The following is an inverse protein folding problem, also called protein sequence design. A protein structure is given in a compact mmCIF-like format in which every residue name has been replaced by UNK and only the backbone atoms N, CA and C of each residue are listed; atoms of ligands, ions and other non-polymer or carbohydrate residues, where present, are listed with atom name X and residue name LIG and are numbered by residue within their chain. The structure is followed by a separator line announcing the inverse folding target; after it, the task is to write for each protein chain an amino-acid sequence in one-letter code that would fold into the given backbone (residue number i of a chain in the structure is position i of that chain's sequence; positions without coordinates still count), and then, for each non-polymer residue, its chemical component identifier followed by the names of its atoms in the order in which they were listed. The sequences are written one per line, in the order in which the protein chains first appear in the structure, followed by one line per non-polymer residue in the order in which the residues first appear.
data_IF_142057542315
#
_entry.id   IF_142057542315
#
_cell.length_a   1.000
_cell.length_b   1.000
_cell.length_c   1.000
_cell.angle_alpha   90.00
_cell.angle_beta   90.00
_cell.angle_gamma   90.00
#
_symmetry.space_group_name_H-M   'P 1'
#
loop_
_entity.id
_entity.type
_entity.pdbx_description
1 polymer ?
#
# COMPACT_ATOMS: atom_id res chain seq x y z
N UNK A 1 3.78 26.38 -18.07
CA UNK A 1 4.44 25.13 -18.55
C UNK A 1 4.46 24.46 -17.65
N UNK A 2 3.76 23.23 -18.01
CA UNK A 2 3.88 21.93 -16.98
C UNK A 2 5.23 21.08 -17.12
N UNK A 3 5.92 21.41 -15.46
CA UNK A 3 7.45 20.81 -15.59
C UNK A 3 7.68 19.58 -15.49
N UNK A 4 8.36 19.07 -16.93
CA UNK A 4 8.51 17.24 -16.76
C UNK A 4 9.20 16.84 -16.20
N UNK A 5 8.53 15.72 -15.22
CA UNK A 5 9.71 15.31 -14.15
C UNK A 5 10.08 13.48 -14.43
N UNK A 6 11.27 13.87 -14.05
CA UNK A 6 12.06 12.63 -14.11
C UNK A 6 12.65 12.01 -12.86
N UNK A 7 11.85 10.67 -12.42
CA UNK A 7 11.97 10.31 -11.24
C UNK A 7 13.14 9.50 -10.85
N UNK A 8 13.95 9.41 -10.46
CA UNK A 8 15.35 8.49 -9.81
C UNK A 8 14.93 8.04 -8.33
N UNK A 9 15.54 6.55 -8.08
CA UNK A 9 15.04 5.95 -7.26
C UNK A 9 16.44 5.97 -6.51
N UNK A 10 16.26 6.49 -4.96
CA UNK A 10 17.25 6.28 -3.80
C UNK A 10 17.21 4.28 -3.65
N UNK A 11 18.45 4.03 -3.35
CA UNK A 11 18.65 2.76 -2.90
C UNK A 11 18.49 2.45 -1.51
N UNK A 12 18.74 3.47 -0.61
CA UNK A 12 18.81 3.43 0.57
C UNK A 12 17.51 3.57 0.63
N UNK A 13 16.85 4.56 0.42
CA UNK A 13 15.21 4.74 0.49
C UNK A 13 14.82 3.61 -0.02
N UNK A 14 14.66 3.05 -0.83
CA UNK A 14 14.26 1.52 -1.42
C UNK A 14 14.58 0.65 -0.35
N UNK A 15 15.57 0.58 0.27
CA UNK A 15 15.58 -0.60 1.29
C UNK A 15 14.65 -0.06 2.34
N UNK A 16 14.82 0.87 2.83
CA UNK A 16 13.70 1.14 3.59
C UNK A 16 12.25 1.10 4.11
N UNK A 17 11.63 1.02 3.04
CA UNK A 17 10.75 0.96 2.45
C UNK A 17 10.26 -0.49 2.28
N UNK A 18 11.13 -1.43 2.52
CA UNK A 18 10.58 -3.13 2.70
C UNK A 18 9.95 -2.99 3.50
N UNK A 19 8.59 -4.08 3.30
CA UNK A 19 8.45 -5.04 2.49
C UNK A 19 8.02 -4.73 1.09
N UNK A 20 7.41 -3.63 1.06
CA UNK A 20 6.69 -3.05 0.15
C UNK A 20 7.29 -3.13 -1.51
N UNK A 21 8.64 -2.92 -1.10
CA UNK A 21 9.45 -1.92 -2.35
C UNK A 21 10.35 -3.41 -2.77
N UNK A 22 10.16 -4.76 -2.38
CA UNK A 22 10.80 -5.92 -3.02
C UNK A 22 10.80 -6.24 -3.81
N UNK A 23 9.50 -6.79 -4.54
CA UNK A 23 8.95 -6.51 -6.29
C UNK A 23 8.89 -5.20 -6.76
N UNK A 24 8.77 -3.96 -6.69
CA UNK A 24 8.29 -3.08 -7.12
C UNK A 24 9.64 -1.61 -7.01
N UNK A 25 9.37 -0.73 -7.73
CA UNK A 25 10.22 0.78 -7.06
C UNK A 25 8.99 1.23 -6.60
N UNK A 26 9.88 2.36 -5.88
CA UNK A 26 8.92 3.31 -5.07
C UNK A 26 7.71 4.13 -5.47
N UNK A 27 8.33 4.32 -6.94
CA UNK A 27 7.37 5.40 -7.76
C UNK A 27 6.26 4.61 -8.02
N UNK A 28 6.01 2.66 -7.45
CA UNK A 28 5.37 2.25 -7.95
C UNK A 28 4.46 1.30 -6.55
N UNK A 29 4.41 2.53 -5.58
CA UNK A 29 3.83 2.52 -4.60
C UNK A 29 2.17 2.99 -4.75
N UNK A 30 0.94 1.96 -4.14
CA UNK A 30 0.05 2.77 -3.78
C UNK A 30 -0.52 3.64 -2.77
N UNK A 31 -0.59 4.64 -2.94
CA UNK A 31 -1.68 5.58 -1.89
C UNK A 31 -2.45 6.31 -2.74
N UNK A 32 -3.97 6.80 -1.92
CA UNK A 32 -5.06 7.49 -2.43
C UNK A 32 -5.84 6.44 -3.56
N UNK A 33 -5.95 6.79 -5.11
CA UNK A 33 -6.20 6.42 -6.28
C UNK A 33 -5.59 5.30 -7.00
N UNK A 34 -4.15 5.52 -6.58
CA UNK A 34 -3.35 5.38 -7.88
C UNK A 34 -2.01 5.13 -7.34
N UNK A 35 -1.27 4.96 -8.22
CA UNK A 35 0.62 4.80 -7.93
C UNK A 35 1.13 6.14 -7.85
N UNK A 36 1.90 6.09 -7.22
CA UNK A 36 2.85 7.62 -6.92
C UNK A 36 3.13 7.99 -8.82
N UNK A 37 4.12 7.15 -8.96
CA UNK A 37 4.62 7.27 -10.43
C UNK A 37 2.85 7.90 -11.46
N UNK A 38 2.29 7.62 -11.03
CA UNK A 38 0.99 7.71 -12.20
C UNK A 38 0.35 9.38 -11.33
N UNK A 39 0.36 9.86 -10.73
CA UNK A 39 0.14 11.37 -10.08
C UNK A 39 1.40 12.33 -10.52
N UNK A 40 2.15 11.95 -11.07
CA UNK A 40 3.07 13.16 -12.16
C UNK A 40 2.64 12.79 -13.70
N UNK A 41 1.69 13.66 -13.52
CA UNK A 41 1.43 13.83 -14.80
C UNK A 41 2.12 14.45 -16.07
N UNK A 42 3.42 14.20 -15.95
CA UNK A 42 4.39 14.98 -16.87
C UNK A 42 5.72 13.79 -16.74
N UNK A 43 5.28 13.26 -16.15
CA UNK A 43 6.74 11.92 -16.22
C UNK A 43 7.81 11.56 -17.35
N UNK A 44 8.63 11.91 -16.96
CA UNK A 44 9.66 11.36 -18.49
C UNK A 44 10.31 10.14 -18.41
N UNK A 45 11.08 9.41 -19.16
CA UNK A 45 11.30 8.24 -18.96
C UNK A 45 13.22 8.49 -18.69
N UNK A 46 13.48 9.37 -19.46
CA UNK A 46 14.81 9.82 -19.30
C UNK A 46 15.44 11.42 -18.81
N UNK A 47 16.14 11.37 -18.06
CA UNK A 47 16.55 12.72 -17.01
C UNK A 47 17.06 13.29 -18.18
N UNK A 48 17.39 12.89 -19.29
CA UNK A 48 18.58 14.27 -20.43
C UNK A 48 16.59 14.98 -21.10
N UNK A 49 15.76 14.88 -20.90
CA UNK A 49 14.35 15.09 -21.32
C UNK A 49 13.73 15.68 -20.02
N UNK A 50 14.16 16.07 -18.88
CA UNK A 50 13.60 16.13 -17.82
C UNK A 50 13.73 17.96 -17.74
N UNK A 51 12.43 18.78 -17.10
CA UNK A 51 13.19 19.91 -17.07
C UNK A 51 13.55 19.69 -15.16
N UNK A 52 12.93 19.35 -14.77
CA UNK A 52 13.25 18.03 -13.00
C UNK A 52 13.79 16.89 -12.67
N UNK A 53 14.31 16.61 -12.06
CA UNK A 53 14.59 15.10 -11.43
C UNK A 53 14.08 15.14 -10.12
N UNK A 54 13.56 14.47 -9.56
CA UNK A 54 12.39 14.07 -8.14
C UNK A 54 13.11 13.41 -7.86
N UNK A 55 13.41 12.46 -6.25
CA UNK A 55 13.57 11.65 -5.91
C UNK A 55 12.12 10.91 -5.96
N UNK A 56 12.22 9.31 -6.31
CA UNK A 56 10.87 8.66 -6.49
C UNK A 56 10.29 8.40 -4.75
N UNK A 57 10.44 8.84 -4.01
CA UNK A 57 9.43 8.73 -2.56
C UNK A 57 9.05 10.27 -2.39
N UNK A 58 9.44 11.18 -2.80
CA UNK A 58 8.62 12.42 -2.96
C UNK A 58 7.32 12.06 -2.90
N UNK A 59 6.30 12.60 -2.51
CA UNK A 59 4.92 12.61 -2.54
C UNK A 59 4.58 13.87 -3.50
N UNK A 60 3.99 13.54 -4.82
CA UNK A 60 3.07 14.49 -5.39
C UNK A 60 1.83 15.32 -4.86
N UNK A 61 1.94 16.00 -3.97
CA UNK A 61 1.22 16.65 -3.32
C UNK A 61 0.89 18.06 -3.83
N UNK A 62 -0.55 18.73 -4.17
CA UNK A 62 -0.44 20.24 -4.88
C UNK A 62 0.76 20.90 -4.23
N UNK A 63 1.19 21.35 -2.79
CA UNK A 63 2.35 22.05 -1.85
C UNK A 63 3.58 21.70 -2.97
N UNK A 64 3.66 20.13 -3.29
CA UNK A 64 5.34 19.57 -3.69
C UNK A 64 5.92 20.08 -5.14
N UNK A 65 4.50 20.46 -5.96
CA UNK A 65 4.74 21.05 -7.35
C UNK A 65 4.43 22.56 -6.95
N UNK A 66 4.22 23.19 -6.52
CA UNK A 66 4.15 24.83 -5.65
C UNK A 66 5.80 25.09 -5.50
N UNK A 67 6.30 24.01 -4.86
CA UNK A 67 7.86 23.98 -4.17
C UNK A 67 8.32 24.04 -5.72
N UNK A 68 8.42 22.84 -6.20
CA UNK A 68 9.29 22.61 -7.60
C UNK A 68 9.15 23.36 -8.43
N UNK A 69 8.27 24.19 -8.76
CA UNK A 69 7.85 25.44 -9.38
C UNK A 69 9.04 26.51 -9.19
N UNK A 70 9.19 26.79 -8.51
CA UNK A 70 10.49 27.40 -7.58
C UNK A 70 11.81 27.68 -7.47
N UNK A 71 11.97 26.24 -7.50
CA UNK A 71 13.70 25.52 -7.98
C UNK A 71 14.52 25.87 -8.56
N UNK A 72 15.02 27.12 -8.29
CA UNK A 72 15.83 27.84 -9.43
C UNK A 72 16.98 26.74 -10.18
N UNK A 73 17.41 27.19 -11.05
CA UNK A 73 17.54 27.04 -11.99
C UNK A 73 19.25 26.38 -11.85
N UNK A 74 19.82 25.57 -11.99
CA UNK A 74 21.53 24.74 -11.60
C UNK A 74 21.20 24.46 -9.81
N UNK A 75 20.16 24.21 -9.53
CA UNK A 75 20.22 24.07 -7.91
C UNK A 75 19.14 22.68 -7.63
N UNK A 76 19.62 22.38 -6.45
CA UNK A 76 18.94 21.20 -5.77
C UNK A 76 18.03 21.62 -4.29
N UNK A 77 16.81 21.24 -4.17
CA UNK A 77 16.90 20.69 -2.69
C UNK A 77 17.36 19.62 -2.11
N UNK A 78 17.83 20.10 -0.67
CA UNK A 78 17.98 18.76 0.12
C UNK A 78 17.69 18.72 1.39
N UNK A 79 17.34 18.30 2.41
CA UNK A 79 16.63 17.85 3.38
C UNK A 79 17.33 16.93 4.08
N UNK A 80 18.09 17.15 5.08
CA UNK A 80 18.98 16.32 6.14
C UNK A 80 20.22 15.32 5.57
N UNK A 81 20.74 16.27 4.41
CA UNK A 81 21.44 15.71 3.61
C UNK A 81 20.99 15.07 2.29
N UNK A 82 19.99 14.47 2.51
CA UNK A 82 19.22 13.75 1.26
C UNK A 82 18.49 14.88 0.19
N UNK A 83 19.30 14.39 -1.06
CA UNK A 83 18.59 15.70 -2.44
C UNK A 83 17.13 14.98 -2.75
N UNK A 84 16.26 15.59 -2.73
CA UNK A 84 15.17 15.62 -3.00
C UNK A 84 14.72 15.76 -4.39
N UNK A 85 15.32 16.69 -5.00
CA UNK A 85 14.92 17.53 -6.32
C UNK A 85 15.85 18.51 -6.59
N UNK A 86 16.05 18.04 -8.26
CA UNK A 86 17.43 18.55 -8.85
C UNK A 86 16.73 19.63 -10.02
N UNK A 87 17.03 21.04 -10.58
CA UNK A 87 16.97 21.55 -11.87
C UNK A 87 17.92 21.96 -11.98
N UNK A 88 18.84 21.22 -13.57
CA UNK A 88 19.59 21.00 -14.43
C UNK A 88 21.20 20.79 -13.63
N UNK A 89 22.05 21.31 -13.24
CA UNK A 89 23.04 20.77 -12.76
C UNK A 89 23.67 20.31 -11.10
N UNK A 90 22.75 21.51 -11.00
CA UNK A 90 22.34 21.07 -8.79
C UNK A 90 23.23 22.10 -8.43
N UNK A 91 23.81 22.97 -8.96
CA UNK A 91 25.29 23.52 -8.53
C UNK A 91 25.33 24.32 -6.50
N UNK A 92 23.75 24.82 -7.10
CA UNK A 92 23.36 25.07 -5.42
C UNK A 92 22.51 24.71 -4.81
N UNK A 93 22.99 24.25 -3.47
CA UNK A 93 21.92 23.85 -2.43
C UNK A 93 21.46 24.54 -1.81
N UNK A 94 19.84 24.19 -1.34
CA UNK A 94 19.00 24.61 -0.85
C UNK A 94 17.99 23.69 0.40
N UNK A 95 18.11 23.93 1.28
CA UNK A 95 17.63 23.30 2.42
C UNK A 95 16.19 23.22 2.31
N UNK A 96 15.52 22.78 2.03
CA UNK A 96 14.05 22.44 1.79
C UNK A 96 13.28 21.43 1.95
N UNK A 97 12.38 21.18 2.81
CA UNK A 97 11.79 20.14 3.19
C UNK A 97 10.81 19.93 2.10
N UNK A 98 10.48 19.10 1.43
CA UNK A 98 9.37 18.11 0.62
C UNK A 98 8.53 16.99 1.45
N UNK A 99 7.43 16.93 0.95
CA UNK A 99 6.80 16.08 1.74
C UNK A 99 7.32 14.20 0.65
N UNK A 100 8.16 13.60 1.09
CA UNK A 100 8.63 11.80 1.09
C UNK A 100 8.38 11.39 2.02
N UNK A 101 8.83 10.13 1.56
CA UNK A 101 8.54 8.67 2.27
C UNK A 101 9.89 8.30 2.73
N UNK A 102 9.85 8.11 4.20
CA UNK A 102 11.18 7.55 4.71
C UNK A 102 11.06 5.97 5.13
N UNK A 103 9.65 6.01 5.48
CA UNK A 103 9.59 4.52 6.21
C UNK A 103 8.32 3.85 5.26
N UNK A 104 7.65 3.04 5.40
CA UNK A 104 6.27 2.44 4.83
C UNK A 104 4.88 2.53 5.44
N UNK A 105 5.52 2.80 6.85
CA UNK A 105 3.80 3.32 7.67
C UNK A 105 3.51 4.53 7.04
N UNK A 106 4.27 5.31 6.46
CA UNK A 106 3.92 7.02 6.40
C UNK A 106 3.25 6.93 5.10
N UNK A 107 3.19 6.04 3.82
CA UNK A 107 1.99 5.55 2.87
C UNK A 107 0.43 5.86 4.16
N UNK A 108 0.28 5.49 5.06
CA UNK A 108 -0.83 5.77 5.77
C UNK A 108 -1.23 7.39 6.38
N UNK A 109 -0.06 7.74 6.79
CA UNK A 109 -0.37 8.71 7.29
C UNK A 109 -0.73 10.24 5.72
N UNK A 110 -0.59 10.01 4.95
CA UNK A 110 -0.76 10.79 3.77
C UNK A 110 -1.68 10.29 3.06
N UNK A 111 -2.75 9.08 3.19
CA UNK A 111 -3.57 8.53 2.84
C UNK A 111 -4.95 9.12 2.07
N UNK A 112 -5.59 10.23 3.76
CA UNK A 112 -5.90 10.95 3.83
C UNK A 112 -6.59 11.96 2.92
N UNK A 113 -5.66 12.74 2.75
CA UNK A 113 -4.94 13.47 2.13
C UNK A 113 -5.13 13.46 0.34
N UNK A 114 -4.23 12.26 -0.24
CA UNK A 114 -4.43 11.57 -1.01
C UNK A 114 -6.07 12.19 -1.65
N UNK A 115 -6.92 10.96 -1.06
CA UNK A 115 -8.06 10.60 -1.47
C UNK A 115 -9.21 11.85 -1.23
N UNK A 116 -9.09 12.46 -0.43
CA UNK A 116 -9.79 13.78 -0.44
C UNK A 116 -9.10 14.38 -1.65
N UNK A 117 -7.80 14.69 -1.72
CA UNK A 117 -7.44 15.60 -3.29
C UNK A 117 -7.92 15.35 -4.56
N UNK A 118 -7.66 13.58 -5.08
CA UNK A 118 -8.34 13.06 -6.05
C UNK A 118 -9.26 12.73 -6.04
N UNK A 119 -10.05 12.47 -5.18
CA UNK A 119 -11.60 12.06 -5.68
C UNK A 119 -13.11 13.13 -5.75
N UNK A 120 -13.28 13.50 -6.93
CA UNK A 120 -14.29 13.92 -7.04
C UNK A 120 -15.41 13.47 -7.31
N UNK A 121 -16.94 14.04 -6.18
CA UNK A 121 -18.12 13.41 -6.76
C UNK A 121 -18.95 13.71 -7.55
N UNK A 122 -20.02 13.22 -7.44
CA UNK A 122 -21.14 13.55 -8.37
C UNK A 122 -22.14 12.38 -9.38
N UNK A 123 -21.91 11.09 -8.67
CA UNK A 123 -23.44 10.52 -9.53
C UNK A 123 -23.54 9.17 -8.49
N UNK A 124 -24.40 9.27 -7.45
CA UNK A 124 -24.83 8.41 -6.46
C UNK A 124 -26.24 8.02 -7.47
N UNK A 125 -26.11 6.78 -8.07
CA UNK A 125 -27.66 6.48 -8.84
C UNK A 125 -28.62 6.31 -7.80
N UNK A 126 -30.31 6.30 -8.22
CA UNK A 126 -31.14 5.45 -7.24
C UNK A 126 -30.88 4.33 -7.50
N UNK A 127 -31.46 3.69 -6.17
CA UNK A 127 -31.44 1.94 -6.15
C UNK A 127 -31.85 1.56 -4.73
N UNK A 128 -31.60 0.42 -4.26
CA UNK A 128 -31.91 -0.29 -2.46
C UNK A 128 -30.59 0.24 -2.34
N UNK A 129 -30.09 1.45 -1.97
CA UNK A 129 -28.69 1.19 -1.51
C UNK A 129 -28.69 3.01 -0.39
N UNK A 130 -28.82 3.33 0.44
CA UNK A 130 -28.48 4.30 1.39
C UNK A 130 -27.29 5.10 0.98
N UNK A 131 -27.45 6.61 0.94
CA UNK A 131 -26.15 7.39 0.35
C UNK A 131 -26.42 8.75 1.75
N UNK A 132 -25.21 8.68 2.42
CA UNK A 132 -25.36 9.86 3.12
C UNK A 132 -24.27 10.98 2.28
N UNK A 133 -24.24 12.37 2.33
CA UNK A 133 -23.92 13.03 1.29
C UNK A 133 -23.04 12.94 0.13
N UNK A 134 -24.32 12.46 -0.66
CA UNK A 134 -24.31 11.62 -1.63
C UNK A 134 -23.41 12.63 -3.30
N UNK A 135 -23.35 13.94 -3.08
CA UNK A 135 -22.39 14.62 -3.87
C UNK A 135 -21.17 14.49 -3.45
N UNK A 136 -20.55 13.55 -2.27
CA UNK A 136 -19.12 13.38 -2.57
C UNK A 136 -19.30 12.25 -2.76
N UNK A 137 -19.73 11.59 -3.28
CA UNK A 137 -19.53 10.19 -4.07
C UNK A 137 -19.59 9.82 -5.17
N UNK A 138 -18.43 9.20 -5.97
CA UNK A 138 -18.05 8.84 -7.60
C UNK A 138 -18.78 7.22 -7.19
N UNK A 139 -19.22 7.09 -8.25
CA UNK A 139 -19.77 5.39 -9.07
C UNK A 139 -19.66 5.41 -10.52
N UNK A 140 -18.47 4.51 -10.52
CA UNK A 140 -18.37 4.41 -12.00
C UNK A 140 -19.29 3.88 -13.13
N UNK A 141 -20.43 3.83 -14.07
CA UNK A 141 -21.32 4.06 -14.43
C UNK A 141 -21.51 1.95 -14.57
N UNK A 142 -20.12 1.05 -14.60
CA UNK A 142 -20.06 -0.41 -14.72
C UNK A 142 -19.87 -0.85 -13.14
N UNK A 143 -19.99 0.03 -12.38
CA UNK A 143 -19.99 -0.37 -10.55
C UNK A 143 -21.28 -1.16 -10.52
N UNK A 144 -21.23 -2.02 -9.95
CA UNK A 144 -22.41 -3.10 -9.17
C UNK A 144 -22.86 -2.23 -8.08
N UNK A 145 -23.58 -1.75 -7.75
CA UNK A 145 -23.51 -1.71 -6.23
C UNK A 145 -25.17 -1.92 -5.56
N UNK A 146 -25.18 -3.23 -4.01
CA UNK A 146 -26.49 -3.47 -4.23
C UNK A 146 -27.20 -3.94 -2.62
N UNK A 147 -27.60 -2.88 -2.46
CA UNK A 147 -28.42 -2.93 -0.94
C UNK A 147 -27.23 -2.65 0.61
N UNK A 148 -26.37 -1.53 0.07
CA UNK A 148 -25.56 -1.08 0.73
C UNK A 148 -25.44 0.43 1.16
N UNK A 149 -24.38 0.49 2.34
CA UNK A 149 -24.49 2.01 2.81
C UNK A 149 -23.50 3.06 2.92
N UNK A 150 -23.18 4.17 1.69
CA UNK A 150 -22.10 4.50 1.43
C UNK A 150 -22.43 6.20 2.29
N UNK A 151 -21.65 6.29 3.08
CA UNK A 151 -21.81 7.42 4.00
C UNK A 151 -19.95 8.43 3.93
N UNK A 152 -20.82 9.62 3.36
CA UNK A 152 -19.47 10.27 2.98
C UNK A 152 -19.57 11.35 3.57
N UNK A 153 -19.75 11.21 4.74
CA UNK A 153 -20.17 12.64 5.67
C UNK A 153 -18.62 13.07 6.10
N UNK A 154 -17.80 12.15 6.60
CA UNK A 154 -16.18 12.43 6.69
C UNK A 154 -15.79 12.45 5.86
N UNK A 155 -15.61 12.16 4.65
CA UNK A 155 -14.75 12.62 3.06
C UNK A 155 -15.43 11.64 2.05
N UNK A 156 -14.78 11.99 0.62
CA UNK A 156 -15.52 11.35 -0.52
C UNK A 156 -15.35 10.16 -0.13
N UNK A 157 -16.14 9.24 -1.27
CA UNK A 157 -16.18 7.82 -1.68
C UNK A 157 -15.85 7.69 -2.85
N UNK A 158 -14.98 6.84 -3.63
CA UNK A 158 -14.48 6.42 -5.13
C UNK A 158 -14.73 5.12 -5.26
N UNK A 159 -15.99 4.72 -6.32
CA UNK A 159 -16.64 3.31 -6.56
C UNK A 159 -15.97 3.22 -8.24
N UNK A 160 -14.95 2.29 -8.33
CA UNK A 160 -14.24 2.56 -9.75
C UNK A 160 -14.71 1.88 -10.80
N UNK A 161 -14.14 1.35 -11.90
CA UNK A 161 -14.49 0.33 -13.12
C UNK A 161 -14.59 -1.09 -12.62
N UNK A 162 -16.26 -1.41 -13.02
CA UNK A 162 -16.18 -2.87 -12.82
C UNK A 162 -16.25 -3.55 -11.29
N UNK A 163 -16.26 -2.41 -10.29
CA UNK A 163 -16.27 -3.03 -9.11
C UNK A 163 -17.44 -3.17 -8.12
N UNK A 164 -17.71 -4.38 -7.54
CA UNK A 164 -18.73 -5.29 -6.81
C UNK A 164 -18.88 -5.37 -5.74
N UNK A 165 -19.92 -4.44 -5.20
CA UNK A 165 -19.98 -3.61 -3.80
C UNK A 165 -21.36 -4.90 -3.29
N UNK A 166 -21.02 -5.97 -2.66
CA UNK A 166 -22.29 -7.02 -2.18
C UNK A 166 -23.35 -6.56 -1.18
N UNK A 167 -24.55 -7.06 -1.35
CA UNK A 167 -25.10 -6.62 -0.29
C UNK A 167 -24.94 -6.30 1.39
N UNK A 168 -25.50 -5.33 2.07
CA UNK A 168 -24.91 -5.43 3.14
C UNK A 168 -23.90 -4.48 3.57
N UNK A 169 -22.99 -4.35 2.52
CA UNK A 169 -21.76 -3.21 2.77
C UNK A 169 -21.79 -1.75 3.41
N UNK A 170 -21.33 -1.45 4.17
CA UNK A 170 -21.16 -0.46 4.88
C UNK A 170 -19.65 0.21 4.64
N UNK A 171 -19.87 1.66 3.77
CA UNK A 171 -18.48 2.11 3.19
C UNK A 171 -18.62 3.59 4.24
N UNK A 172 -17.40 4.06 4.78
CA UNK A 172 -17.63 5.34 5.42
C UNK A 172 -16.28 6.00 4.91
N UNK A 173 -16.38 7.05 4.05
CA UNK A 173 -15.21 7.57 3.25
C UNK A 173 -14.72 8.54 4.39
N UNK A 174 -13.16 8.83 3.51
CA UNK A 174 -12.76 8.96 2.39
C UNK A 174 -12.45 7.28 2.35
N UNK A 175 -12.06 6.88 1.30
CA UNK A 175 -12.49 5.99 0.82
C UNK A 175 -12.58 5.47 -0.45
N UNK A 176 -11.52 4.34 -1.63
CA UNK A 176 -11.43 4.12 -2.84
C UNK A 176 -11.35 3.11 -3.02
N UNK A 177 -12.58 2.39 -3.68
CA UNK A 177 -12.57 1.12 -4.45
C UNK A 177 -12.11 1.20 -5.55
N UNK A 178 -10.99 0.62 -6.00
CA UNK A 178 -10.58 0.47 -7.72
C UNK A 178 -10.94 -0.41 -8.50
N UNK A 179 -10.28 -0.52 -9.65
CA UNK A 179 -11.04 -1.40 -10.88
C UNK A 179 -11.12 -3.04 -10.50
N UNK A 180 -12.59 -3.66 -10.75
CA UNK A 180 -12.55 -4.93 -10.39
C UNK A 180 -12.69 -5.34 -8.78
N UNK A 181 -12.26 -4.22 -7.95
CA UNK A 181 -12.26 -4.82 -6.59
C UNK A 181 -13.60 -5.21 -6.18
N UNK A 182 -13.58 -6.69 -5.26
CA UNK A 182 -15.49 -6.29 -4.55
C UNK A 182 -15.34 -6.63 -3.51
N UNK A 183 -16.29 -6.27 -2.63
CA UNK A 183 -16.41 -6.51 -1.24
C UNK A 183 -17.24 -7.56 -1.21
N UNK A 184 -17.17 -8.32 0.15
CA UNK A 184 -18.19 -9.54 0.16
C UNK A 184 -19.45 -9.34 1.03
N UNK A 185 -20.69 -9.70 1.05
CA UNK A 185 -21.88 -9.43 2.23
C UNK A 185 -21.30 -8.61 3.93
N UNK A 186 -21.78 -8.04 3.97
CA UNK A 186 -21.90 -7.40 5.16
C UNK A 186 -20.16 -6.65 5.65
N UNK A 187 -19.42 -6.37 4.14
CA UNK A 187 -18.15 -5.31 4.46
C UNK A 187 -18.12 -4.64 5.03
N UNK A 188 -17.26 -4.18 6.26
CA UNK A 188 -17.23 -2.75 6.90
C UNK A 188 -15.98 -2.12 6.49
N UNK A 189 -16.06 -1.19 4.96
CA UNK A 189 -15.04 -0.42 4.72
C UNK A 189 -15.04 1.25 5.64
N UNK A 190 -13.85 1.01 6.34
CA UNK A 190 -14.02 2.20 7.79
C UNK A 190 -13.04 3.52 6.47
N UNK A 191 -12.99 4.76 7.41
CA UNK A 191 -11.98 5.89 6.46
C UNK A 191 -10.91 5.57 6.02
N UNK A 192 -10.17 6.11 5.31
CA UNK A 192 -8.80 6.49 4.90
C UNK A 192 -8.53 4.86 4.39
N UNK A 193 -9.33 4.52 3.64
CA UNK A 193 -9.28 3.43 3.23
C UNK A 193 -9.17 2.75 1.38
N UNK A 194 -8.34 2.67 0.71
CA UNK A 194 -7.73 2.25 -0.39
C UNK A 194 -8.08 0.79 -0.70
N UNK A 195 -9.23 0.01 -1.34
CA UNK A 195 -9.21 -1.26 -2.09
C UNK A 195 -8.61 -1.37 -2.82
N UNK A 196 -7.32 -1.72 -3.56
CA UNK A 196 -7.08 -1.91 -5.21
C UNK A 196 -7.15 -2.53 -6.38
N UNK A 197 -6.93 -2.49 -7.31
CA UNK A 197 -7.53 -3.06 -8.25
C UNK A 197 -7.58 -5.16 -8.16
N UNK A 198 -8.77 -5.58 -8.82
CA UNK A 198 -8.91 -6.86 -8.61
C UNK A 198 -8.99 -7.42 -6.91
N UNK A 199 -8.72 -6.46 -5.83
CA UNK A 199 -8.58 -6.98 -4.52
C UNK A 199 -10.47 -7.68 -4.35
N UNK A 200 -10.73 -8.15 -3.49
CA UNK A 200 -11.44 -9.70 -2.71
C UNK A 200 -11.33 -8.76 -1.20
N UNK A 201 -12.26 -8.00 -0.69
CA UNK A 201 -12.27 -7.78 0.44
C UNK A 201 -13.65 -8.27 1.48
N UNK A 202 -13.81 -8.20 2.91
CA UNK A 202 -14.66 -8.57 4.11
C UNK A 202 -14.26 -8.31 5.57
N UNK A 203 -15.47 -8.32 5.97
CA UNK A 203 -14.97 -8.31 7.56
C UNK A 203 -15.11 -6.87 7.78
N UNK A 204 -14.12 -6.24 9.04
CA UNK A 204 -14.16 -5.23 8.87
C UNK A 204 -12.83 -4.58 8.43
N UNK A 205 -12.55 -3.69 8.18
CA UNK A 205 -11.13 -2.81 6.93
C UNK A 205 -11.26 -1.60 7.82
N UNK A 206 -10.31 -0.72 8.41
CA UNK A 206 -9.93 0.37 8.39
C UNK A 206 -8.76 1.17 8.58
N UNK A 207 -8.78 2.31 7.52
CA UNK A 207 -7.62 2.96 7.14
C UNK A 207 -6.50 2.00 6.76
N UNK A 208 -6.15 1.29 5.92
CA UNK A 208 -5.49 0.36 5.17
C UNK A 208 -5.54 0.56 3.21
N UNK A 209 -4.59 0.18 3.13
CA UNK A 209 -4.13 0.05 1.74
C UNK A 209 -4.07 -1.33 0.95
N UNK A 210 -4.83 -1.77 0.34
CA UNK A 210 -4.88 -2.85 -0.37
C UNK A 210 -4.24 -2.69 -1.64
N UNK A 211 -3.04 -3.27 -1.96
CA UNK A 211 -2.08 -3.12 -3.29
C UNK A 211 -2.79 -4.26 -4.11
N UNK A 212 -2.55 -4.11 -5.37
CA UNK A 212 -3.46 -5.10 -6.91
C UNK A 212 -3.40 -6.28 -6.38
N UNK A 213 -4.81 -7.35 -6.23
CA UNK A 213 -5.08 -8.66 -6.17
C UNK A 213 -4.88 -9.54 -4.98
N UNK A 214 -4.97 -8.29 -4.27
CA UNK A 214 -5.27 -9.21 -2.45
C UNK A 214 -6.25 -9.54 -2.38
N UNK A 215 -6.14 -10.53 -1.14
CA UNK A 215 -7.74 -10.79 -0.80
C UNK A 215 -7.03 -10.67 0.70
N UNK A 216 -8.74 -9.86 1.52
CA UNK A 216 -9.25 -10.91 2.92
C UNK A 216 -10.97 -10.40 2.71
N UNK A 217 -10.93 -12.05 2.14
CA UNK A 217 -12.56 -11.68 1.40
C UNK A 217 -13.35 -12.45 2.76
N UNK A 218 -13.07 -12.72 4.04
CA UNK A 218 -13.76 -13.76 4.92
C UNK A 218 -13.58 -12.28 6.27
N UNK A 219 -14.65 -12.48 7.63
CA UNK A 219 -14.66 -12.11 8.72
C UNK A 219 -13.04 -11.69 9.03
N UNK A 220 -13.16 -11.24 10.63
CA UNK A 220 -12.04 -10.32 10.91
C UNK A 220 -11.48 -8.91 10.71
N UNK A 221 -10.74 -8.35 12.07
CA UNK A 221 -10.43 -6.82 11.76
C UNK A 221 -9.26 -6.88 11.27
N UNK A 222 -8.78 -5.66 10.17
CA UNK A 222 -7.81 -5.73 9.95
C UNK A 222 -7.73 -3.63 10.19
N UNK A 223 -6.68 -2.97 10.87
CA UNK A 223 -6.75 -1.68 10.85
C UNK A 223 -4.76 -1.24 10.22
N UNK A 224 -5.14 0.03 10.31
CA UNK A 224 -3.86 0.56 9.50
C UNK A 224 -2.86 0.02 9.32
N UNK A 225 -3.47 -0.80 8.13
CA UNK A 225 -2.21 -1.47 7.23
C UNK A 225 -2.11 -1.42 6.33
N UNK A 226 -1.18 -1.71 5.41
CA UNK A 226 -0.41 -2.37 4.36
C UNK A 226 -0.64 -3.71 3.59
N UNK A 227 -1.49 -3.91 2.82
CA UNK A 227 -1.36 -5.69 2.55
C UNK A 227 -0.49 -5.32 1.04
N UNK A 228 0.27 -5.90 0.37
CA UNK A 228 1.11 -6.20 -0.56
C UNK A 228 0.29 -6.87 -1.64
N UNK A 229 0.79 -6.79 -3.25
CA UNK A 229 0.39 -7.35 -3.86
C UNK A 229 -0.27 -8.99 -3.97
N UNK A 230 -1.06 -9.57 -4.23
CA UNK A 230 -1.11 -11.20 -4.82
C UNK A 230 -1.16 -12.16 -3.17
N UNK A 231 -1.43 -11.31 -1.75
CA UNK A 231 -1.45 -11.81 -0.65
C UNK A 231 -3.05 -11.98 -0.65
N UNK A 232 -3.02 -13.20 0.52
CA UNK A 232 -4.58 -13.75 0.43
C UNK A 232 -4.71 -14.15 1.89
N UNK A 233 -5.04 -13.44 2.61
CA UNK A 233 -5.51 -13.64 4.56
C UNK A 233 -6.72 -14.51 4.60
N UNK A 234 -6.53 -15.68 5.21
CA UNK A 234 -7.62 -16.86 5.24
C UNK A 234 -8.15 -16.34 6.41
N UNK A 235 -9.84 -17.06 6.55
CA UNK A 235 -10.83 -16.11 7.24
C UNK A 235 -10.30 -16.14 8.43
N UNK A 236 -11.57 -15.29 9.08
CA UNK A 236 -10.57 -14.70 10.56
C UNK A 236 -9.43 -14.33 10.60
N UNK A 237 -8.65 -14.01 9.90
CA UNK A 237 -7.36 -13.32 9.65
C UNK A 237 -7.59 -11.97 10.52
N UNK A 238 -6.78 -11.69 11.62
CA UNK A 238 -7.19 -10.62 12.69
C UNK A 238 -5.90 -9.69 12.77
N UNK A 239 -5.66 -8.38 12.89
CA UNK A 239 -4.50 -7.60 12.86
C UNK A 239 -4.72 -6.82 13.98
N UNK A 240 -4.13 -6.52 15.35
CA UNK A 240 -4.16 -5.46 16.14
C UNK A 240 -3.44 -4.19 15.75
N UNK A 241 -4.11 -2.95 15.19
CA UNK A 241 -3.56 -1.75 15.19
C UNK A 241 -3.39 -0.85 16.73
N UNK A 242 -3.65 -1.15 17.69
CA UNK A 242 -2.97 -0.03 18.61
C UNK A 242 -2.94 -1.44 19.99
N UNK A 243 -1.33 -0.80 20.53
CA UNK A 243 -1.08 -1.91 21.41
C UNK A 243 -1.92 -1.67 23.29
N UNK A 244 -1.91 -2.29 23.81
CA UNK A 244 -2.73 -2.40 25.25
C UNK A 244 -2.33 -1.36 26.31
N UNK A 245 -1.27 -1.18 26.27
CA UNK A 245 -0.30 -0.10 26.94
C UNK A 245 -0.45 1.21 26.68
N UNK A 246 -0.93 1.57 24.94
CA UNK A 246 -1.19 2.58 24.77
C UNK A 246 -0.15 3.58 24.23
N UNK A 247 1.33 2.73 24.30
CA UNK A 247 2.53 3.11 23.97
C UNK A 247 3.01 2.96 22.29
N UNK A 248 3.63 3.73 21.61
CA UNK A 248 3.92 4.04 20.35
C UNK A 248 4.63 2.52 19.79
N UNK A 249 3.91 2.02 18.69
CA UNK A 249 3.97 1.66 17.89
C UNK A 249 5.95 1.03 17.62
N UNK A 250 6.41 0.27 17.13
CA UNK A 250 7.45 -0.25 16.85
C UNK A 250 7.46 -1.35 15.66
N UNK A 251 8.02 -1.43 14.43
CA UNK A 251 8.23 -1.56 13.57
C UNK A 251 9.07 -2.07 13.09
N UNK A 252 10.04 -3.44 12.18
CA UNK A 252 11.10 -3.94 12.16
C UNK A 252 11.46 -3.60 10.87
N UNK A 253 12.61 -2.53 11.04
CA UNK A 253 12.72 -1.61 10.01
C UNK A 253 13.84 -2.80 9.08
N UNK A 254 14.44 -2.44 7.48
CA UNK A 254 15.36 -3.34 7.13
C UNK A 254 16.36 -2.89 7.36
N UNK A 255 16.59 -1.70 6.96
CA UNK A 255 17.82 -1.27 6.74
C UNK A 255 18.39 -1.41 8.27
N UNK A 256 18.32 -0.77 9.64
CA UNK A 256 18.59 -1.06 10.91
C UNK A 256 18.80 -2.66 11.04
N UNK A 257 18.04 -3.44 10.55
CA UNK A 257 18.03 -4.87 10.94
C UNK A 257 17.00 -5.36 12.35
N UNK A 258 16.42 -4.09 12.86
CA UNK A 258 16.07 -4.04 14.11
C UNK A 258 14.45 -3.49 14.37
N UNK A 259 13.98 -3.39 15.20
CA UNK A 259 12.23 -2.66 15.50
C UNK A 259 12.97 -1.14 15.96
N UNK A 260 12.80 -0.58 14.77
CA UNK A 260 12.48 0.90 15.28
C UNK A 260 11.07 1.55 15.90
N UNK A 261 11.01 2.80 16.68
CA UNK A 261 9.66 2.92 17.20
C UNK A 261 9.29 4.54 15.92
N UNK A 262 8.02 4.10 15.82
CA UNK A 262 7.75 4.42 14.93
C UNK A 262 7.22 6.04 15.45
N UNK A 263 7.07 6.40 16.30
CA UNK A 263 6.38 7.66 17.14
C UNK A 263 4.84 7.48 17.36
N UNK A 264 3.92 6.81 16.56
CA UNK A 264 2.95 6.16 16.38
C UNK A 264 2.44 5.61 17.04
N UNK A 265 1.30 5.61 17.79
CA UNK A 265 0.04 4.89 18.44
C UNK A 265 -0.31 4.37 17.88
N UNK A 266 -0.99 4.00 16.91
CA UNK A 266 -1.84 3.22 15.85
C UNK A 266 -1.10 2.92 14.50
N UNK A 267 -0.55 1.46 14.35
CA UNK A 267 0.04 1.18 13.18
C UNK A 267 -0.36 -0.73 13.42
N UNK A 268 -0.86 -0.84 12.46
CA UNK A 268 -0.92 -2.57 12.10
C UNK A 268 0.16 -3.41 11.32
N UNK A 269 -0.60 -3.71 10.59
CA UNK A 269 0.52 -5.03 9.56
C UNK A 269 1.11 -4.30 8.55
N UNK A 270 2.34 -4.43 8.24
CA UNK A 270 3.01 -4.23 7.19
C UNK A 270 3.22 -5.72 6.13
N UNK A 271 2.77 -5.69 5.07
CA UNK A 271 3.24 -7.17 4.37
C UNK A 271 3.20 -7.17 3.20
N UNK A 272 4.68 -7.80 2.47
CA UNK A 272 4.85 -8.11 1.32
C UNK A 272 3.84 -8.63 0.80
N UNK A 273 4.64 -9.16 -0.67
CA UNK A 273 3.92 -9.42 -1.74
C UNK A 273 3.80 -10.94 -1.72
N UNK A 274 2.66 -11.58 -2.05
CA UNK A 274 2.37 -13.31 -2.26
C UNK A 274 2.30 -13.80 -0.72
N UNK A 275 1.84 -12.84 0.40
CA UNK A 275 1.98 -13.31 1.46
C UNK A 275 0.82 -14.50 1.80
N UNK A 276 0.67 -15.52 2.28
CA UNK A 276 -1.02 -16.22 2.53
C UNK A 276 -1.05 -16.59 3.71
N UNK A 277 -2.34 -16.60 4.33
CA UNK A 277 -2.21 -16.84 5.80
C UNK A 277 -3.02 -17.72 6.18
N UNK A 278 -3.38 -18.94 6.96
CA UNK A 278 -4.03 -20.09 7.26
C UNK A 278 -5.06 -18.96 8.17
N UNK A 279 -6.28 -20.11 7.97
CA UNK A 279 -7.65 -19.71 9.02
C UNK A 279 -7.32 -19.14 10.72
N UNK A 280 -8.07 -18.41 10.83
CA UNK A 280 -7.86 -17.78 11.84
C UNK A 280 -6.51 -17.41 12.26
N UNK A 281 -5.35 -16.83 11.85
CA UNK A 281 -4.55 -16.31 12.21
C UNK A 281 -4.40 -14.71 12.62
N UNK A 282 -3.80 -14.41 13.82
CA UNK A 282 -4.01 -13.38 14.31
C UNK A 282 -2.51 -12.51 14.56
N UNK A 283 -2.36 -11.35 14.28
CA UNK A 283 -1.10 -10.46 14.20
C UNK A 283 -1.00 -9.77 15.11
N UNK A 284 -0.21 -9.42 15.95
CA UNK A 284 0.03 -8.09 16.79
C UNK A 284 0.32 -6.77 16.07
N UNK A 285 -0.06 -6.11 16.85
CA UNK A 285 0.16 -4.60 16.49
C UNK A 285 1.81 -4.69 16.07
N UNK A 286 1.69 -3.75 14.70
CA UNK A 286 3.29 -3.14 14.51
C UNK A 286 4.13 -4.84 13.83
N UNK A 287 3.29 -5.96 13.11
CA UNK A 287 3.67 -6.98 12.61
C UNK A 287 4.17 -6.39 11.20
N UNK A 288 5.40 -6.88 10.77
CA UNK A 288 6.14 -6.43 9.76
C UNK A 288 6.15 -7.92 8.96
N UNK A 289 5.56 -8.48 7.55
CA UNK A 289 5.59 -10.13 7.00
C UNK A 289 6.36 -10.18 5.68
N UNK A 290 7.25 -10.23 5.53
CA UNK A 290 8.47 -10.01 4.45
C UNK A 290 7.45 -11.13 2.91
N UNK A 291 7.82 -11.12 1.75
CA UNK A 291 7.38 -11.26 0.62
C UNK A 291 7.51 -12.88 0.37
N UNK A 292 6.19 -13.54 -0.41
CA UNK A 292 6.24 -14.91 0.14
C UNK A 292 6.19 -16.19 0.68
N UNK A 293 5.51 -15.27 2.10
CA UNK A 293 5.37 -15.80 3.60
C UNK A 293 3.62 -17.10 3.20
N UNK A 294 3.70 -18.37 3.97
CA UNK A 294 2.94 -19.01 3.79
C UNK A 294 2.73 -19.77 5.01
N UNK A 295 1.97 -18.91 5.74
CA UNK A 295 1.69 -18.53 7.46
C UNK A 295 0.57 -19.43 7.94
N UNK A 296 0.77 -19.94 8.91
CA UNK A 296 -0.35 -20.34 10.09
C UNK A 296 -0.04 -19.97 11.36
N UNK A 297 -0.63 -19.71 12.44
CA UNK A 297 -0.18 -19.32 13.66
C UNK A 297 -1.66 -19.68 14.93
N UNK A 298 -1.37 -20.76 16.06
CA UNK A 298 -1.90 -21.06 17.18
C UNK A 298 -1.46 -19.64 18.13
N UNK A 299 -2.34 -18.80 18.16
CA UNK A 299 -1.63 -17.21 18.80
C UNK A 299 -1.11 -16.59 18.35
N UNK A 300 0.24 -15.40 18.87
CA UNK A 300 0.32 -14.44 17.84
C UNK A 300 2.04 -14.83 17.27
N UNK A 301 2.27 -14.50 16.36
CA UNK A 301 3.79 -14.91 15.61
C UNK A 301 4.45 -13.62 16.02
N UNK A 302 5.89 -13.59 15.70
CA UNK A 302 6.12 -12.76 15.79
C UNK A 302 6.13 -11.67 15.20
N UNK A 303 6.87 -10.56 15.56
CA UNK A 303 6.25 -8.84 14.93
C UNK A 303 7.19 -8.79 13.57
N UNK A 304 8.33 -9.77 13.46
CA UNK A 304 8.81 -9.69 12.30
C UNK A 304 8.95 -11.10 11.83
N UNK A 305 8.35 -11.46 10.43
CA UNK A 305 8.35 -12.69 9.59
C UNK A 305 9.15 -12.26 8.52
N UNK A 306 10.22 -12.73 8.49
CA UNK A 306 11.52 -13.17 7.78
C UNK A 306 10.36 -13.67 6.26
N UNK A 307 11.31 -12.56 4.82
CA UNK A 307 10.69 -13.24 3.51
C UNK A 307 10.56 -14.96 3.41
N UNK A 308 9.99 -15.58 2.64
CA UNK A 308 9.84 -16.81 2.43
C UNK A 308 9.60 -17.47 4.14
N UNK A 309 9.04 -17.01 4.82
CA UNK A 309 8.53 -17.67 6.26
C UNK A 309 7.63 -19.01 5.73
N UNK A 310 7.65 -20.18 6.12
CA UNK A 310 6.55 -21.21 5.61
C UNK A 310 6.34 -22.05 6.96
N UNK A 311 4.86 -22.42 6.98
CA UNK A 311 4.42 -23.25 8.22
C UNK A 311 3.51 -22.74 9.33
N UNK A 312 3.74 -22.96 10.50
CA UNK A 312 3.19 -22.72 11.46
C UNK A 312 3.53 -22.65 12.70
N UNK A 313 3.36 -21.20 13.23
CA UNK A 313 4.06 -20.89 14.48
C UNK A 313 3.91 -21.37 15.36
N UNK A 314 4.59 -21.97 16.52
CA UNK A 314 6.13 -21.96 16.83
C UNK A 314 7.21 -22.43 15.55
N UNK A 315 6.71 -23.14 14.96
CA UNK A 315 7.31 -23.90 13.96
C UNK A 315 7.74 -24.03 12.43
N UNK A 316 8.03 -22.25 12.14
CA UNK A 316 8.17 -21.70 10.84
C UNK A 316 9.33 -21.67 10.19
N UNK A 317 9.64 -21.96 8.83
CA UNK A 317 10.87 -22.97 8.47
C UNK A 317 10.77 -22.05 7.15
N UNK A 318 11.82 -22.15 6.70
CA UNK A 318 12.15 -21.47 5.26
C UNK A 318 11.26 -21.94 3.85
N UNK A 319 10.81 -21.25 3.27
CA UNK A 319 9.54 -21.92 2.15
C UNK A 319 10.64 -22.46 0.90
N UNK A 320 10.53 -23.71 0.43
CA UNK A 320 11.63 -23.96 -0.13
C UNK A 320 11.18 -23.05 -1.48
N UNK A 321 12.09 -22.37 -2.32
CA UNK A 321 12.24 -21.53 -3.45
C UNK A 321 11.03 -22.03 -4.55
N UNK A 322 11.67 -23.22 -4.79
CA UNK A 322 10.66 -23.73 -6.59
C UNK A 322 8.61 -23.77 -5.48
N UNK A 323 8.97 -24.31 -4.44
CA UNK A 323 7.51 -23.93 -3.89
C UNK A 323 6.74 -22.88 -4.15
N UNK A 324 7.39 -21.84 -3.46
CA UNK A 324 7.49 -20.23 -3.34
C UNK A 324 6.91 -19.59 -5.04
N UNK A 325 7.79 -20.09 -5.34
CA UNK A 325 7.67 -19.67 -7.13
C UNK A 325 6.68 -20.55 -7.85
N UNK A 326 6.18 -22.23 -7.61
CA UNK A 326 5.10 -22.36 -8.49
C UNK A 326 3.42 -21.40 -7.98
N UNK A 327 3.63 -21.24 -6.13
CA UNK A 327 2.26 -20.73 -5.61
C UNK A 327 2.48 -19.21 -5.87
N UNK A 328 3.63 -18.64 -6.42
CA UNK A 328 3.31 -17.61 -6.81
C UNK A 328 2.48 -17.28 -8.46
N UNK A 329 2.91 -17.81 -8.60
CA UNK A 329 2.49 -18.13 -10.09
C UNK A 329 1.22 -18.78 -10.67
N UNK A 330 0.45 -19.37 -9.37
CA UNK A 330 -0.38 -20.17 -9.36
C UNK A 330 -1.56 -18.92 -8.83
N UNK A 331 -1.14 -17.91 -7.99
CA UNK A 331 -1.87 -16.66 -7.79
C UNK A 331 -2.10 -15.79 -8.64
N UNK A 332 -0.95 -15.43 -9.29
CA UNK A 332 -0.95 -14.53 -10.54
C UNK A 332 -2.08 -14.71 -11.41
N UNK A 333 -1.81 -16.86 -12.42
CA UNK A 333 -2.98 -16.89 -12.77
C UNK A 333 -4.42 -17.03 -12.66
N UNK A 334 -4.35 -17.28 -11.36
CA UNK A 334 -6.12 -17.22 -10.71
C UNK A 334 -6.67 -15.80 -10.68
N UNK A 335 -5.49 -14.93 -10.44
CA UNK A 335 -6.56 -13.40 -11.20
C UNK A 335 -6.22 -12.99 -12.74
N UNK A 336 -6.29 -14.13 -13.47
CA UNK A 336 -6.18 -13.87 -14.85
C UNK A 336 -5.13 -12.81 -15.62
N UNK A 337 -4.27 -12.65 -14.28
CA UNK A 337 -2.90 -11.57 -14.87
C UNK A 337 -1.82 -12.41 -15.48
N UNK A 338 -1.03 -12.02 -16.48
CA UNK A 338 0.29 -12.38 -17.22
C UNK A 338 1.62 -12.44 -15.96
N UNK A 339 2.20 -13.39 -16.09
CA UNK A 339 3.53 -13.60 -15.21
C UNK A 339 4.43 -13.26 -15.48
N UNK A 340 5.40 -12.09 -14.69
CA UNK A 340 6.38 -10.92 -15.17
C UNK A 340 7.13 -11.76 -15.40
N UNK A 341 8.14 -11.32 -16.67
CA UNK A 341 9.41 -12.03 -16.75
C UNK A 341 10.85 -11.97 -16.35
N UNK A 342 10.63 -11.33 -14.96
CA UNK A 342 11.20 -10.90 -14.30
C UNK A 342 10.88 -11.29 -13.08
N UNK A 343 10.11 -12.09 -12.91
CA UNK A 343 9.15 -12.82 -11.10
C UNK A 343 10.68 -13.52 -10.92
N UNK A 344 10.86 -14.65 -11.78
CA UNK A 344 12.06 -15.24 -10.91
C UNK A 344 13.10 -14.83 -10.20
N UNK A 345 13.68 -14.22 -10.83
CA UNK A 345 15.07 -13.40 -10.64
C UNK A 345 14.73 -12.55 -9.86
N UNK A 346 13.57 -11.74 -9.11
CA UNK A 346 13.16 -11.00 -8.36
C UNK A 346 13.13 -11.86 -7.24
N UNK A 347 12.49 -13.10 -6.89
CA UNK A 347 12.42 -13.81 -6.05
C UNK A 347 13.96 -14.34 -5.36
N UNK A 348 14.32 -14.69 -6.65
CA UNK A 348 15.65 -15.00 -5.83
C UNK A 348 16.36 -14.12 -5.41
N UNK A 349 16.74 -13.27 -6.00
CA UNK A 349 17.29 -12.09 -5.30
C UNK A 349 16.83 -11.84 -3.60
N UNK A 350 15.63 -11.58 -3.53
CA UNK A 350 14.92 -11.42 -2.00
C UNK A 350 15.05 -12.54 -1.26
N UNK A 351 15.04 -13.84 -2.02
CA UNK A 351 15.32 -15.16 -1.52
C UNK A 351 17.09 -15.37 -0.83
N UNK A 352 17.97 -14.73 -1.67
CA UNK A 352 19.52 -14.37 -1.30
C UNK A 352 19.80 -13.58 -0.28
N UNK A 353 19.04 -12.94 -0.01
CA UNK A 353 18.91 -11.43 0.71
C UNK A 353 18.67 -11.58 2.02
N UNK A 354 17.28 -12.52 2.10
CA UNK A 354 16.77 -12.88 3.34
C UNK A 354 17.19 -14.73 3.97
N UNK A 355 18.47 -14.45 4.83
CA UNK A 355 18.82 -15.53 5.41
C UNK A 355 18.37 -16.00 6.41
N UNK A 356 17.56 -15.51 7.37
CA UNK A 356 17.25 -15.89 8.86
C UNK A 356 16.84 -17.03 9.31
N UNK A 357 16.14 -18.16 8.01
CA UNK A 357 16.46 -19.55 8.70
C UNK A 357 16.91 -20.59 7.65
N UNK A 358 18.26 -19.95 6.87
CA UNK A 358 19.33 -20.86 6.44
C UNK A 358 20.79 -21.09 7.71
N UNK A 359 21.02 -20.52 8.66
CA UNK A 359 21.58 -20.76 9.39
C UNK A 359 21.31 -21.45 10.62
#
# INVERSE_FOLDING_TARGET
MQLKVYLFEDLALKNALQPLTQHRKVAELWVGTSTLESKWSTRVLSPKNADIQVMSSVLPLPRTFELLNHLPADSCYVYQGQMLAQRGKGIHTLEKHLPFLKHPEELLNFQSEFLRAEIKGNNPSSGNNTFICSEEIYIHPSASVKGSILDASQGPIYIGEGVNIQIGTLIQGPAALLKDATTNIGAKIRPNTTIGPGCKVGGEINHCIFFPFSNKAHDGYLGNSIVGSFSNLGALTNGSNLRNDIQPVSLYDYTLKAPRNTGLKSVGQIIGDFVTTGVSTSFNTGTVIGSHCNISSIGFPPRYIPSFSFGEYPSLRAFDFEKAYAAACAWINLKNQQIPENLRQSMEEIWKADTSFRN
#
